data_IF_768484580449
#
_entry.id   IF_768484580449
#
_cell.length_a   1.000
_cell.length_b   1.000
_cell.length_c   1.000
_cell.angle_alpha   90.00
_cell.angle_beta   90.00
_cell.angle_gamma   90.00
#
_symmetry.space_group_name_H-M   'P 1'
#
loop_
_entity.id
_entity.type
_entity.pdbx_description
1 polymer ?
#
# COMPACT_ATOMS: atom_id res chain seq x y z
N UNK A 1 -21.56 67.77 -2.41
CA UNK A 1 -20.32 66.74 -2.46
C UNK A 1 -19.84 66.07 -1.14
N UNK A 2 -19.89 64.88 -0.96
CA UNK A 2 -19.33 64.16 0.29
C UNK A 2 -17.73 63.61 -0.08
N UNK A 3 -16.85 63.90 0.32
CA UNK A 3 -15.78 63.31 0.47
C UNK A 3 -15.54 62.07 1.88
N UNK A 4 -15.12 61.12 0.44
CA UNK A 4 -15.52 59.19 1.59
C UNK A 4 -13.43 59.70 2.31
N UNK A 5 -13.90 60.18 3.46
CA UNK A 5 -12.58 59.46 4.62
C UNK A 5 -11.97 58.40 4.49
N UNK A 6 -11.04 57.75 3.24
CA UNK A 6 -10.39 56.51 3.16
C UNK A 6 -9.49 56.08 4.48
N UNK A 7 -9.90 56.06 5.66
CA UNK A 7 -9.22 55.72 6.89
C UNK A 7 -8.72 54.38 7.09
N UNK A 8 -8.61 53.53 6.40
CA UNK A 8 -8.22 51.83 6.98
C UNK A 8 -6.39 52.00 7.58
N UNK A 9 -6.54 51.84 8.68
CA UNK A 9 -5.72 51.87 9.53
C UNK A 9 -4.73 50.31 9.57
N UNK A 10 -3.85 50.37 8.60
CA UNK A 10 -2.67 49.14 9.04
C UNK A 10 -2.74 48.69 10.22
N UNK A 11 -2.79 47.68 10.54
CA UNK A 11 -2.31 47.03 11.91
C UNK A 11 -1.06 46.32 11.78
N UNK A 12 -0.16 47.12 12.59
CA UNK A 12 1.87 46.54 12.57
C UNK A 12 1.46 44.82 12.35
N UNK A 13 2.01 44.83 11.19
CA UNK A 13 2.24 43.28 10.52
C UNK A 13 3.05 42.78 11.42
N UNK A 14 2.72 41.92 12.75
CA UNK A 14 3.60 40.65 13.21
C UNK A 14 4.02 40.03 12.61
N UNK A 15 5.61 39.97 12.45
CA UNK A 15 5.96 38.58 11.28
C UNK A 15 6.14 37.49 12.31
N UNK A 16 5.26 36.62 11.63
CA UNK A 16 5.27 34.95 12.45
C UNK A 16 7.03 34.92 12.65
N UNK A 17 7.08 34.55 13.97
CA UNK A 17 8.26 34.40 14.60
C UNK A 17 8.96 32.94 13.95
N UNK A 18 10.09 32.82 12.76
CA UNK A 18 10.45 31.98 12.79
C UNK A 18 10.58 30.40 13.56
N UNK A 19 9.45 29.50 13.63
CA UNK A 19 9.63 28.63 13.61
C UNK A 19 11.07 27.94 14.77
N UNK A 20 11.09 28.20 16.21
CA UNK A 20 12.11 27.61 16.87
C UNK A 20 12.44 26.38 16.45
N UNK A 21 14.05 26.24 16.18
CA UNK A 21 14.26 24.89 15.63
C UNK A 21 13.66 24.23 16.91
N UNK A 22 13.00 23.06 17.67
CA UNK A 22 12.78 22.76 18.48
C UNK A 22 14.40 21.61 18.31
N UNK A 23 15.07 21.88 19.33
CA UNK A 23 16.28 21.11 19.91
C UNK A 23 16.14 20.63 20.82
N UNK A 24 16.37 19.10 20.32
CA UNK A 24 15.81 18.46 21.32
C UNK A 24 14.53 17.29 21.85
N UNK A 25 13.77 17.06 20.07
CA UNK A 25 13.55 16.02 20.79
C UNK A 25 13.96 14.50 20.59
N UNK A 26 14.20 13.63 21.12
CA UNK A 26 14.66 12.58 21.02
C UNK A 26 14.30 12.17 19.61
N UNK A 27 15.04 11.20 18.73
CA UNK A 27 14.97 10.58 17.44
C UNK A 27 14.27 9.17 17.54
N UNK A 28 12.67 9.29 18.03
CA UNK A 28 12.17 7.84 17.98
C UNK A 28 12.62 7.26 16.77
N UNK A 29 13.12 6.38 16.92
CA UNK A 29 13.15 5.26 15.71
C UNK A 29 12.72 5.18 14.96
N UNK A 30 11.63 5.18 13.72
CA UNK A 30 10.77 4.89 13.21
C UNK A 30 10.09 3.12 13.22
N UNK A 31 8.81 3.39 13.34
CA UNK A 31 8.67 1.35 13.73
C UNK A 31 8.93 0.34 12.67
N UNK A 32 9.09 -0.82 12.75
CA UNK A 32 9.77 -1.28 11.73
C UNK A 32 8.21 -1.57 10.85
N UNK A 33 8.82 -1.95 9.56
CA UNK A 33 8.24 -1.79 8.44
C UNK A 33 7.11 -2.99 8.69
N UNK A 34 7.82 -4.21 8.81
CA UNK A 34 6.37 -5.59 9.32
C UNK A 34 5.23 -4.55 10.24
N UNK A 35 5.67 -4.05 11.51
CA UNK A 35 4.64 -3.25 12.32
C UNK A 35 3.75 -2.29 11.65
N UNK A 36 4.49 -1.31 10.82
CA UNK A 36 3.71 -1.06 9.74
C UNK A 36 2.58 -1.27 8.54
N UNK A 37 2.86 -2.40 8.67
CA UNK A 37 2.20 -3.97 7.45
C UNK A 37 1.07 -4.32 8.68
N UNK A 38 1.53 -4.60 9.74
CA UNK A 38 0.44 -5.46 10.80
C UNK A 38 -0.90 -4.31 10.78
N UNK A 39 -0.10 -2.69 11.54
CA UNK A 39 -0.88 -1.89 11.94
C UNK A 39 -2.05 -1.76 10.35
N UNK A 40 -1.56 -1.91 9.19
CA UNK A 40 -2.99 -1.87 7.89
C UNK A 40 -3.82 -3.17 7.76
N UNK A 41 -3.76 -4.20 8.21
CA UNK A 41 -4.00 -5.21 8.47
C UNK A 41 -5.10 -5.34 9.57
N UNK A 42 -4.96 -4.63 10.54
CA UNK A 42 -5.36 -4.68 11.44
C UNK A 42 -6.34 -3.40 11.82
N UNK A 43 -6.31 -2.54 10.38
CA UNK A 43 -7.28 -1.41 9.79
C UNK A 43 -8.09 -2.23 8.86
N UNK A 44 -7.69 -2.83 8.06
CA UNK A 44 -8.61 -3.67 6.90
C UNK A 44 -9.31 -4.48 7.88
N UNK A 45 -9.10 -4.94 8.78
CA UNK A 45 -10.09 -5.76 10.10
C UNK A 45 -11.11 -4.94 10.52
N UNK A 46 -11.14 -3.83 10.48
CA UNK A 46 -12.29 -2.79 11.64
C UNK A 46 -13.75 -2.98 11.28
N UNK A 47 -13.43 -2.97 9.06
CA UNK A 47 -14.90 -3.26 9.12
C UNK A 47 -15.32 -4.58 8.24
N UNK A 48 -16.42 -4.76 7.65
CA UNK A 48 -16.81 -5.47 7.02
C UNK A 48 -16.43 -6.08 5.37
N UNK A 49 -15.56 -5.01 5.04
CA UNK A 49 -15.18 -4.53 3.09
C UNK A 49 -14.30 -5.73 3.31
N UNK A 50 -13.11 -6.26 4.19
CA UNK A 50 -11.91 -7.09 4.22
C UNK A 50 -12.95 -8.32 3.85
N UNK A 51 -14.13 -8.68 4.85
CA UNK A 51 -14.58 -10.01 4.55
C UNK A 51 -15.79 -10.37 3.69
N UNK A 52 -15.88 -9.13 3.20
CA UNK A 52 -16.93 -9.37 2.47
C UNK A 52 -16.56 -9.60 0.71
N UNK A 53 -15.22 -8.89 0.79
CA UNK A 53 -14.25 -9.15 -0.42
C UNK A 53 -13.80 -10.56 -0.18
N UNK A 54 -13.41 -11.03 0.55
CA UNK A 54 -13.14 -12.47 0.66
C UNK A 54 -13.99 -13.33 0.22
N UNK A 55 -15.43 -12.77 1.02
CA UNK A 55 -16.29 -13.96 0.98
C UNK A 55 -16.57 -14.08 -0.97
N UNK A 56 -16.44 -12.97 -1.44
CA UNK A 56 -17.32 -12.79 -2.59
C UNK A 56 -15.89 -13.63 -3.99
N UNK A 57 -15.04 -13.41 -3.12
CA UNK A 57 -13.06 -14.26 -4.22
C UNK A 57 -13.75 -15.73 -4.06
N UNK A 58 -14.29 -15.89 -2.86
CA UNK A 58 -14.24 -17.49 -2.88
C UNK A 58 -15.71 -18.05 -3.18
N UNK A 59 -16.29 -17.16 -3.25
CA UNK A 59 -17.49 -17.48 -3.94
C UNK A 59 -17.21 -18.25 -5.07
N UNK A 60 -17.02 -17.03 -5.58
CA UNK A 60 -16.68 -17.30 -7.08
C UNK A 60 -15.99 -18.27 -7.62
N UNK A 61 -14.78 -17.76 -6.95
CA UNK A 61 -13.97 -19.20 -7.05
C UNK A 61 -14.16 -20.52 -6.70
N UNK A 62 -14.90 -20.60 -6.09
CA UNK A 62 -15.81 -22.26 -6.16
C UNK A 62 -16.75 -22.74 -6.78
N UNK A 63 -17.20 -21.44 -7.26
CA UNK A 63 -17.92 -21.76 -8.33
C UNK A 63 -18.01 -22.36 -9.85
N UNK A 64 -16.77 -21.44 -9.84
CA UNK A 64 -16.09 -21.70 -11.16
C UNK A 64 -14.26 -23.14 -10.21
N UNK A 65 -14.69 -24.03 -9.66
CA UNK A 65 -14.27 -24.45 -9.45
C UNK A 65 -12.73 -24.51 -9.59
N UNK A 66 -12.48 -23.11 -9.32
CA UNK A 66 -10.94 -22.53 -9.69
C UNK A 66 -10.58 -22.43 -8.01
N UNK A 67 -8.86 -23.17 -7.91
CA UNK A 67 -8.32 -23.29 -6.35
C UNK A 67 -6.55 -22.83 -7.08
N UNK A 68 -6.75 -21.06 -6.57
CA UNK A 68 -5.41 -20.78 -7.01
C UNK A 68 -4.71 -21.31 -5.84
N UNK A 69 -3.40 -21.79 -6.27
CA UNK A 69 -2.42 -22.12 -5.43
C UNK A 69 -0.94 -21.67 -5.74
N UNK A 70 -1.00 -20.53 -6.25
CA UNK A 70 0.45 -19.31 -6.47
C UNK A 70 -0.73 -17.95 -6.83
N UNK A 71 0.06 -16.59 -6.57
CA UNK A 71 -0.01 -15.60 -6.45
C UNK A 71 1.13 -14.74 -7.13
N UNK A 72 0.91 -14.33 -8.28
CA UNK A 72 1.43 -13.17 -8.67
C UNK A 72 0.98 -11.73 -8.89
N UNK A 73 1.87 -11.16 -8.15
CA UNK A 73 1.73 -9.68 -7.72
C UNK A 73 2.77 -8.66 -8.70
N UNK A 74 1.88 -7.61 -9.38
CA UNK A 74 3.26 -7.00 -10.11
C UNK A 74 2.69 -5.56 -10.58
N UNK A 75 3.16 -4.57 -9.36
CA UNK A 75 2.72 -3.78 -9.16
C UNK A 75 2.35 -3.04 -7.84
N UNK A 76 2.67 -4.03 -6.89
CA UNK A 76 2.60 -3.51 -5.13
C UNK A 76 2.94 -1.96 -4.61
N UNK A 77 4.04 -1.31 -5.55
CA UNK A 77 4.71 0.14 -5.03
C UNK A 77 5.37 -0.57 -3.83
N UNK A 78 6.08 0.86 -3.01
CA UNK A 78 7.11 0.13 -1.69
C UNK A 78 6.01 0.18 -0.35
N UNK A 79 6.38 -0.82 0.06
CA UNK A 79 5.64 -0.76 1.60
C UNK A 79 6.54 0.40 2.71
N UNK A 80 7.36 0.23 2.17
CA UNK A 80 8.43 1.45 2.82
C UNK A 80 8.23 2.81 2.85
N UNK A 81 7.93 2.94 1.53
CA UNK A 81 7.18 4.75 0.86
C UNK A 81 6.09 4.85 0.96
N UNK A 82 5.26 3.84 0.54
CA UNK A 82 3.80 4.28 0.68
C UNK A 82 2.50 3.41 1.67
N UNK A 83 1.78 4.63 2.09
CA UNK A 83 1.17 3.92 3.11
C UNK A 83 -0.12 2.87 2.39
N UNK A 84 -0.37 3.30 0.93
CA UNK A 84 -1.38 2.51 0.38
C UNK A 84 -0.45 1.25 -0.62
N UNK A 85 -0.03 1.14 -0.19
CA UNK A 85 1.22 -0.38 -1.04
C UNK A 85 0.87 -1.24 0.59
N UNK A 86 0.70 -0.41 1.28
CA UNK A 86 0.84 -1.27 2.88
C UNK A 86 0.21 -2.19 2.71
N UNK A 87 -0.97 -1.07 2.85
CA UNK A 87 -2.71 -1.58 2.72
C UNK A 87 -2.75 -2.59 1.44
N UNK A 88 -2.08 -2.88 0.65
CA UNK A 88 -2.29 -3.54 -1.29
C UNK A 88 -1.73 -4.85 -0.28
N UNK A 89 -0.68 -4.52 0.66
CA UNK A 89 0.23 -6.01 0.91
C UNK A 89 -0.62 -6.56 1.85
N UNK A 90 -1.61 -5.85 2.87
CA UNK A 90 -1.97 -6.54 4.27
C UNK A 90 -3.52 -6.76 3.46
N UNK A 91 -3.88 -6.49 2.66
CA UNK A 91 -5.03 -7.04 1.77
C UNK A 91 -4.61 -8.60 0.99
N UNK A 92 -3.50 -8.35 0.31
CA UNK A 92 -3.06 -9.57 -0.38
C UNK A 92 -2.36 -10.53 0.59
N UNK A 93 -2.04 -10.79 1.85
CA UNK A 93 -1.91 -11.17 2.84
C UNK A 93 -3.47 -12.23 3.48
N UNK A 94 -4.23 -11.24 3.71
CA UNK A 94 -5.49 -11.59 4.05
C UNK A 94 -6.25 -12.46 3.57
N UNK A 95 -6.17 -12.01 1.79
CA UNK A 95 -6.46 -13.33 0.38
C UNK A 95 -5.58 -14.54 0.53
N UNK A 96 -4.56 -14.27 0.63
CA UNK A 96 -3.59 -15.57 0.43
C UNK A 96 -3.82 -16.28 2.37
N UNK A 97 -4.03 -16.06 3.17
CA UNK A 97 -4.60 -16.92 4.30
C UNK A 97 -5.87 -17.36 4.36
N UNK A 98 -7.08 -16.55 3.59
CA UNK A 98 -8.17 -17.25 3.40
C UNK A 98 -8.71 -17.96 2.19
N UNK A 99 -7.72 -18.01 1.84
CA UNK A 99 -7.17 -19.47 0.54
C UNK A 99 -5.87 -20.39 0.79
N UNK A 100 -5.49 -20.20 1.50
CA UNK A 100 -4.87 -21.38 2.02
C UNK A 100 -3.27 -21.41 0.84
N UNK A 101 -3.04 -19.84 0.50
CA UNK A 101 -2.16 -19.99 -0.27
C UNK A 101 -0.87 -19.44 0.55
N UNK A 102 0.64 -20.85 0.85
CA UNK A 102 1.42 -20.26 1.37
C UNK A 102 2.48 -18.82 0.88
N UNK A 103 3.33 -18.30 1.90
CA UNK A 103 3.80 -17.11 1.11
C UNK A 103 5.43 -17.71 0.35
N UNK A 104 5.47 -18.47 0.29
CA UNK A 104 6.60 -18.93 -1.04
C UNK A 104 5.62 -19.32 -2.07
N UNK A 105 4.54 -19.35 -2.31
CA UNK A 105 3.62 -19.70 -3.45
C UNK A 105 3.52 -17.71 -4.07
N UNK A 106 4.06 -17.09 -3.41
CA UNK A 106 3.83 -16.07 -3.39
C UNK A 106 5.23 -15.05 -4.62
N UNK A 107 4.95 -14.58 -5.58
CA UNK A 107 5.63 -13.96 -6.22
C UNK A 107 5.31 -12.46 -6.48
N UNK A 108 6.48 -11.53 -6.11
CA UNK A 108 6.15 -10.44 -6.18
C UNK A 108 7.02 -9.49 -6.94
N UNK A 109 7.03 -8.69 -7.72
CA UNK A 109 7.72 -7.19 -8.42
C UNK A 109 7.25 -6.47 -8.51
N UNK A 110 8.04 -4.61 -8.38
CA UNK A 110 7.26 -3.53 -8.72
C UNK A 110 9.04 -3.48 -8.98
N UNK A 111 9.23 -1.84 -10.07
CA UNK A 111 10.74 -1.69 -10.12
C UNK A 111 10.61 -0.39 -8.87
N UNK A 112 10.25 -0.33 -8.06
CA UNK A 112 9.69 1.11 -6.75
C UNK A 112 10.61 0.34 -5.94
N UNK A 113 10.50 -1.27 -5.73
CA UNK A 113 10.98 -1.52 -4.53
C UNK A 113 12.50 -1.34 -3.87
N UNK A 114 11.98 -0.89 -2.96
CA UNK A 114 13.55 -1.01 -2.01
C UNK A 114 14.41 -1.38 -1.24
N UNK A 115 15.54 -1.64 -0.58
CA UNK A 115 15.66 -2.75 0.28
C UNK A 115 15.52 -3.67 1.40
N UNK A 116 14.57 -2.46 2.04
CA UNK A 116 13.89 -2.56 2.93
C UNK A 116 12.34 -3.32 2.62
N UNK A 117 12.07 -3.20 1.63
CA UNK A 117 10.98 -4.10 0.95
C UNK A 117 11.36 -5.27 0.76
N UNK A 118 12.69 -5.22 0.00
CA UNK A 118 13.11 -6.58 -0.11
C UNK A 118 13.18 -7.46 0.96
N UNK A 119 13.53 -6.86 1.93
CA UNK A 119 14.06 -7.61 3.46
C UNK A 119 12.90 -7.69 3.83
N UNK A 120 11.80 -7.42 3.80
CA UNK A 120 10.58 -7.67 4.10
C UNK A 120 9.51 -9.04 3.52
N UNK A 121 9.72 -8.77 2.31
CA UNK A 121 9.38 -9.75 1.56
C UNK A 121 10.23 -10.99 2.06
N UNK A 122 11.47 -10.98 1.61
CA UNK A 122 12.30 -12.27 2.65
C UNK A 122 11.60 -12.91 3.85
N UNK A 123 11.57 -11.73 5.14
CA UNK A 123 11.21 -11.86 5.96
C UNK A 123 9.83 -12.95 6.08
N UNK A 124 8.86 -12.67 5.19
CA UNK A 124 7.89 -12.91 5.11
C UNK A 124 7.62 -14.31 4.55
N UNK A 125 8.39 -14.36 3.60
CA UNK A 125 8.90 -15.97 3.09
C UNK A 125 8.57 -16.02 1.53
N UNK A 126 8.49 -14.55 1.20
CA UNK A 126 8.03 -14.21 -0.32
C UNK A 126 8.65 -14.17 -1.41
N UNK A 127 8.65 -14.88 -2.72
CA UNK A 127 9.48 -14.84 -3.65
C UNK A 127 9.76 -13.36 -4.80
N UNK A 128 10.60 -12.95 -4.28
CA UNK A 128 11.36 -11.74 -5.03
C UNK A 128 11.44 -11.92 -6.42
N UNK A 129 10.87 -11.14 -7.35
CA UNK A 129 11.11 -11.55 -8.85
C UNK A 129 12.74 -10.18 -9.54
N UNK A 130 13.26 -10.65 -10.16
CA UNK A 130 15.16 -9.81 -9.96
C UNK A 130 14.58 -8.99 -11.67
N UNK A 131 13.46 -9.66 -12.26
CA UNK A 131 13.39 -9.23 -13.66
C UNK A 131 11.95 -8.37 -14.24
N UNK A 132 11.67 -7.50 -14.70
CA UNK A 132 10.95 -7.13 -15.80
C UNK A 132 10.63 -8.21 -16.99
N UNK A 133 9.79 -8.93 -16.85
CA UNK A 133 9.15 -9.45 -18.19
C UNK A 133 8.49 -8.79 -18.53
N UNK A 134 7.57 -7.48 -18.14
CA UNK A 134 6.92 -6.96 -18.98
C UNK A 134 5.43 -7.50 -19.29
N UNK A 135 5.32 -8.16 -17.79
CA UNK A 135 3.67 -8.97 -17.70
C UNK A 135 4.22 -10.10 -18.09
N UNK A 136 4.79 -10.63 -19.01
CA UNK A 136 5.36 -11.98 -19.93
C UNK A 136 5.68 -13.46 -18.70
N UNK A 137 5.01 -13.71 -17.88
CA UNK A 137 4.77 -14.82 -16.83
C UNK A 137 4.25 -15.76 -16.93
N UNK A 138 4.83 -17.15 -17.63
CA UNK A 138 3.95 -18.56 -17.37
C UNK A 138 3.10 -18.86 -16.51
N UNK A 139 2.13 -18.97 -16.30
CA UNK A 139 0.86 -19.16 -15.81
C UNK A 139 0.55 -20.67 -15.86
N UNK A 140 1.40 -22.16 -15.15
CA UNK A 140 1.10 -23.10 -15.70
C UNK A 140 -0.22 -23.66 -14.16
N UNK A 141 -0.34 -23.12 -13.27
CA UNK A 141 -1.12 -23.40 -12.53
C UNK A 141 -2.35 -22.04 -11.96
N UNK A 142 -3.29 -22.39 -11.63
CA UNK A 142 -4.39 -21.16 -11.11
C UNK A 142 -3.82 -20.51 -10.52
N UNK A 143 -3.73 -19.39 -10.84
CA UNK A 143 -2.90 -18.45 -10.27
C UNK A 143 -3.52 -17.12 -9.96
N UNK A 144 -3.42 -16.43 -8.75
CA UNK A 144 -4.08 -15.27 -8.53
C UNK A 144 -2.99 -13.95 -9.41
N UNK A 145 -3.82 -13.50 -10.58
CA UNK A 145 -2.99 -12.20 -10.90
C UNK A 145 -3.02 -11.10 -10.25
N UNK A 146 -2.27 -10.65 -9.22
CA UNK A 146 -2.49 -9.39 -8.50
C UNK A 146 -2.02 -8.29 -8.93
N UNK A 147 -2.62 -6.86 -9.70
CA UNK A 147 -2.14 -5.91 -10.32
C UNK A 147 -2.55 -4.44 -9.93
N UNK A 148 -1.85 -3.45 -9.69
CA UNK A 148 -2.24 -2.17 -9.40
C UNK A 148 -2.90 -1.78 -10.67
N UNK A 149 -4.24 -1.09 -10.66
CA UNK A 149 -5.19 -0.29 -11.84
C UNK A 149 -4.43 1.06 -11.63
N UNK A 150 -3.66 1.24 -12.47
CA UNK A 150 -3.92 3.12 -12.52
C UNK A 150 -5.07 3.32 -12.73
N UNK A 151 -5.72 4.10 -11.84
CA UNK A 151 -6.87 4.88 -12.42
C UNK A 151 -6.06 5.86 -13.35
N UNK A 152 -6.42 5.70 -14.77
CA UNK A 152 -6.40 6.31 -15.89
C UNK A 152 -7.30 8.01 -15.54
N UNK A 153 -6.54 8.70 -15.15
CA UNK A 153 -7.08 10.10 -14.58
C UNK A 153 -7.35 10.80 -16.47
N UNK A 154 -8.61 10.82 -16.42
CA UNK A 154 -9.15 11.49 -17.42
C UNK A 154 -8.61 12.73 -18.07
N UNK A 155 -7.35 13.17 -18.68
CA UNK A 155 -7.23 14.11 -19.43
C UNK A 155 -8.64 14.97 -20.19
N UNK A 156 -9.46 15.67 -19.11
CA UNK A 156 -10.00 16.56 -19.27
C UNK A 156 -11.33 17.05 -18.43
#
# INVERSE_FOLDING_TARGET
MSTIDTNFTYSDFKPVLSRKKRKNKAKVEPPPLITLVEQAREELAKDDWNSGCQQILREHLTVHSLFPVQVLCLGLGSPSSSPNSRFQLGFLLEICKSMHIEHANVSVYDPVFSKEDSALFEELGMRLLSENKEGRYPLDTPTILWVRIRQLVGSR
#
